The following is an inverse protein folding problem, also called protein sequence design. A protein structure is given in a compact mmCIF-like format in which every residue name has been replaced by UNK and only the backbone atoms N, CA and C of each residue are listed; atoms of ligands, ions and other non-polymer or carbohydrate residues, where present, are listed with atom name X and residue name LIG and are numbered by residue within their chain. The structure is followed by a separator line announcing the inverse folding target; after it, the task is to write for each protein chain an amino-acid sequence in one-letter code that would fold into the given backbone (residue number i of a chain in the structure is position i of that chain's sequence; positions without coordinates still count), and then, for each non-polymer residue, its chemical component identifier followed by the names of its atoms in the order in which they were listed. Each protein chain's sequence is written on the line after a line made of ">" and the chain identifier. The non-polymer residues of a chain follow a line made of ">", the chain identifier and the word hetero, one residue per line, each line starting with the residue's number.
data_IF_545038977357
#
_entry.id   IF_545038977357
#
_cell.length_a   1.000
_cell.length_b   1.000
_cell.length_c   1.000
_cell.angle_alpha   90.00
_cell.angle_beta   90.00
_cell.angle_gamma   90.00
#
_symmetry.space_group_name_H-M   'P 1'
#
loop_
_entity.id
_entity.type
_entity.pdbx_description
1 polymer ?
#
# COMPACT_ATOMS: atom_id res chain seq x y z
N UNK A 1 1.12 0.93 3.58
CA UNK A 1 2.17 0.34 4.36
C UNK A 1 3.46 1.13 2.95
N UNK A 2 4.55 1.51 4.06
CA UNK A 2 5.66 1.90 2.91
C UNK A 2 6.92 0.94 3.65
N UNK A 3 7.78 0.36 2.64
CA UNK A 3 9.05 -0.94 3.50
C UNK A 3 10.01 -0.23 3.26
N UNK A 4 10.92 -0.32 3.54
CA UNK A 4 12.18 0.63 3.08
C UNK A 4 13.43 0.05 4.23
N UNK A 5 14.68 0.33 3.17
CA UNK A 5 15.83 -0.10 3.79
C UNK A 5 17.20 0.62 2.55
N UNK A 6 17.75 1.59 3.69
CA UNK A 6 18.75 2.65 2.99
C UNK A 6 18.45 3.46 1.63
N UNK A 7 17.34 3.76 2.03
CA UNK A 7 16.42 4.28 0.62
C UNK A 7 16.45 6.03 0.87
N UNK A 8 16.71 6.51 1.10
CA UNK A 8 17.14 7.53 1.52
C UNK A 8 16.73 8.80 0.11
N UNK A 9 17.47 7.95 -1.35
CA UNK A 9 16.62 8.97 -2.47
C UNK A 9 15.84 8.27 -2.88
N UNK A 10 14.75 7.77 -2.19
CA UNK A 10 13.76 7.39 -3.23
C UNK A 10 12.52 7.52 -2.24
N UNK A 11 12.50 7.09 -0.86
CA UNK A 11 11.38 7.26 0.30
C UNK A 11 10.59 8.92 -0.40
N UNK A 12 11.57 9.62 -0.09
CA UNK A 12 10.80 10.97 -0.30
C UNK A 12 9.62 11.39 -1.09
N UNK A 13 9.89 10.48 -2.32
CA UNK A 13 8.78 11.03 -3.79
C UNK A 13 7.70 10.05 -3.09
N UNK A 14 7.74 8.88 -2.55
CA UNK A 14 6.98 8.07 -1.49
C UNK A 14 5.74 8.77 -0.77
N UNK A 15 6.82 9.31 0.15
CA UNK A 15 6.02 9.82 1.52
C UNK A 15 5.02 10.90 0.53
N UNK A 16 5.79 11.95 -0.37
CA UNK A 16 4.89 12.86 -0.91
C UNK A 16 3.64 12.55 -1.73
N UNK A 17 3.79 11.66 -2.28
CA UNK A 17 2.59 10.86 -3.06
C UNK A 17 1.59 10.59 -2.35
N UNK A 18 1.63 10.55 -0.94
CA UNK A 18 0.59 9.70 0.48
C UNK A 18 0.18 10.89 0.79
N UNK A 19 1.03 12.06 1.52
CA UNK A 19 0.84 13.28 2.09
C UNK A 19 0.04 14.28 1.16
N UNK A 20 -0.49 14.15 -0.23
CA UNK A 20 -0.82 14.90 -0.86
C UNK A 20 -1.91 14.25 -1.32
N UNK A 21 -2.65 12.97 -0.93
CA UNK A 21 -3.71 11.95 -0.78
C UNK A 21 -4.90 13.69 -0.05
N UNK A 22 -6.43 13.54 -1.06
CA UNK A 22 -7.25 14.19 -0.51
C UNK A 22 -8.08 12.94 0.59
N UNK A 23 -7.83 11.82 0.54
CA UNK A 23 -8.74 11.11 1.52
C UNK A 23 -8.08 11.07 2.65
N UNK A 24 -9.01 11.65 3.72
CA UNK A 24 -8.56 12.20 4.98
C UNK A 24 -8.22 10.66 6.02
N UNK A 25 -8.97 9.56 5.96
CA UNK A 25 -8.53 8.00 6.67
C UNK A 25 -7.63 7.52 6.33
N UNK A 26 -6.15 8.06 6.55
CA UNK A 26 -5.11 7.15 5.91
C UNK A 26 -4.04 6.91 7.40
N UNK A 27 -4.06 6.00 7.39
CA UNK A 27 -3.05 5.32 8.18
C UNK A 27 -1.78 4.99 7.50
N UNK A 28 -0.56 5.61 7.34
CA UNK A 28 0.93 5.25 6.73
C UNK A 28 2.08 4.93 7.55
N UNK A 29 1.78 3.70 7.30
CA UNK A 29 2.71 2.48 8.19
C UNK A 29 4.36 2.53 7.39
N UNK A 30 5.66 3.06 7.84
CA UNK A 30 6.70 3.09 7.07
C UNK A 30 7.50 1.95 8.37
N UNK A 31 7.76 1.26 7.60
CA UNK A 31 8.46 -0.32 8.31
C UNK A 31 10.13 0.01 7.73
N UNK A 32 10.88 0.06 8.57
CA UNK A 32 12.13 0.26 8.34
C UNK A 32 13.26 -0.30 8.61
N UNK A 33 13.99 -1.25 7.84
CA UNK A 33 15.24 -2.67 8.19
C UNK A 33 16.29 -2.19 8.79
N UNK A 34 16.02 -0.91 9.79
CA UNK A 34 17.25 0.00 10.53
C UNK A 34 18.26 0.24 9.73
N UNK A 35 17.85 1.23 8.75
CA UNK A 35 18.40 1.84 7.86
C UNK A 35 19.61 3.02 8.30
N UNK A 36 20.69 2.77 7.76
CA UNK A 36 21.83 3.55 8.30
C UNK A 36 22.44 4.92 7.39
N UNK A 37 21.73 5.31 6.68
CA UNK A 37 21.34 6.53 6.06
C UNK A 37 20.68 7.56 6.21
N UNK A 38 20.41 8.68 5.18
CA UNK A 38 18.89 10.15 5.79
C UNK A 38 17.95 9.37 5.39
N UNK A 39 17.23 7.94 5.58
CA UNK A 39 15.84 7.22 5.22
C UNK A 39 15.02 7.54 6.64
N UNK A 40 15.77 7.70 8.06
CA UNK A 40 14.96 7.66 9.15
C UNK A 40 14.57 9.49 8.75
N UNK A 41 15.84 10.09 8.77
CA UNK A 41 16.05 11.75 9.10
C UNK A 41 14.14 12.09 7.70
N UNK A 42 14.31 11.93 6.57
CA UNK A 42 13.39 12.10 5.58
C UNK A 42 11.98 11.36 6.11
N UNK A 43 11.75 11.05 6.88
CA UNK A 43 10.56 9.74 7.74
C UNK A 43 10.47 10.90 9.00
N UNK A 44 10.93 11.41 9.62
CA UNK A 44 10.89 11.87 10.51
C UNK A 44 10.58 13.63 10.14
N UNK A 45 11.40 13.93 9.01
CA UNK A 45 10.40 15.35 8.60
C UNK A 45 9.31 15.48 7.88
N UNK A 46 8.90 14.25 7.43
CA UNK A 46 7.51 14.22 7.40
C UNK A 46 6.46 13.67 8.31
N UNK A 47 6.99 13.20 9.09
CA UNK A 47 5.94 13.43 10.52
C UNK A 47 5.67 14.96 11.15
N UNK A 48 6.40 15.66 10.89
CA UNK A 48 6.56 16.77 11.43
C UNK A 48 5.69 17.66 10.73
N UNK A 49 5.98 17.57 9.55
CA UNK A 49 5.13 18.41 7.81
C UNK A 49 3.45 17.66 8.11
N UNK A 50 3.41 16.74 8.22
CA UNK A 50 1.54 16.26 8.09
C UNK A 50 1.30 16.18 9.64
N UNK A 51 1.91 16.64 10.76
CA UNK A 51 1.54 17.00 12.09
C UNK A 51 0.88 18.33 11.60
N UNK A 52 1.13 19.19 11.11
CA UNK A 52 0.59 20.76 10.29
C UNK A 52 -0.38 20.62 9.50
N UNK A 53 -0.13 19.41 8.72
CA UNK A 53 -0.87 19.16 7.18
C UNK A 53 -2.66 19.71 7.08
N UNK A 54 -3.25 20.42 6.27
CA UNK A 54 -4.73 20.49 6.08
C UNK A 54 -5.59 19.39 6.47
N UNK A 55 -4.97 18.36 5.75
CA UNK A 55 -5.58 16.76 6.01
C UNK A 55 -4.74 15.75 7.02
N UNK A 56 -4.29 15.99 7.92
CA UNK A 56 -2.96 15.04 8.57
C UNK A 56 -2.96 13.70 8.56
N UNK A 57 -2.94 12.75 7.66
CA UNK A 57 -2.37 11.11 8.04
C UNK A 57 -2.08 10.52 9.26
N UNK A 58 -2.56 9.61 9.89
CA UNK A 58 -1.55 8.90 11.46
C UNK A 58 -0.78 8.16 10.48
N UNK A 59 0.85 8.78 10.70
CA UNK A 59 2.10 8.60 10.15
C UNK A 59 2.71 7.23 11.79
N UNK A 60 2.96 6.99 11.47
CA UNK A 60 3.47 5.67 12.34
C UNK A 60 4.56 4.94 11.35
N UNK A 61 6.23 4.93 12.51
CA UNK A 61 7.18 4.70 11.76
C UNK A 61 7.74 3.22 12.62
N UNK A 62 8.20 2.24 12.23
CA UNK A 62 8.74 0.91 13.17
C UNK A 62 10.07 0.98 12.53
N UNK A 63 11.46 1.22 12.80
CA UNK A 63 12.23 0.87 12.40
C UNK A 63 13.27 -0.04 13.44
N UNK A 64 13.43 -1.35 12.71
CA UNK A 64 14.05 -2.67 13.28
C UNK A 64 14.69 -3.47 12.30
N UNK A 65 15.88 -3.81 12.94
CA UNK A 65 15.85 -5.18 11.61
C UNK A 65 15.26 -6.13 11.58
N UNK A 66 15.67 -6.86 10.34
CA UNK A 66 14.35 -7.58 9.47
C UNK A 66 15.31 -8.26 8.96
N UNK A 67 14.37 -9.65 8.62
CA UNK A 67 15.22 -10.79 7.22
C UNK A 67 14.71 -10.91 6.16
N UNK A 68 14.86 -8.93 5.50
CA UNK A 68 14.19 -9.37 4.21
C UNK A 68 12.30 -8.66 3.93
N UNK A 69 12.39 -7.72 2.65
CA UNK A 69 11.13 -7.55 2.16
C UNK A 69 10.15 -8.03 2.97
N UNK A 70 10.01 -9.21 2.55
CA UNK A 70 8.57 -10.02 2.80
C UNK A 70 7.96 -9.88 4.15
N UNK A 71 9.56 -9.46 5.18
CA UNK A 71 9.12 -9.86 7.12
C UNK A 71 8.82 -8.38 7.49
N UNK A 72 9.48 -7.24 6.17
CA UNK A 72 8.88 -6.43 7.08
C UNK A 72 7.87 -5.71 6.46
N UNK A 73 7.22 -6.46 5.56
CA UNK A 73 5.63 -6.16 4.94
C UNK A 73 4.68 -7.22 6.00
N UNK A 74 4.79 -8.07 6.62
CA UNK A 74 4.75 -9.11 7.71
C UNK A 74 4.57 -8.25 8.96
N UNK A 75 5.37 -7.32 9.23
CA UNK A 75 5.28 -6.59 10.39
C UNK A 75 4.04 -5.32 10.48
N UNK A 76 4.14 -4.80 8.62
CA UNK A 76 2.92 -3.83 8.60
C UNK A 76 1.97 -4.59 8.36
N UNK A 77 1.54 -5.70 8.23
CA UNK A 77 0.31 -6.70 8.15
C UNK A 77 -0.19 -6.29 9.83
N UNK A 78 0.68 -6.99 10.95
CA UNK A 78 0.37 -6.73 12.32
C UNK A 78 0.13 -5.47 13.16
N UNK A 79 0.70 -4.72 12.20
CA UNK A 79 0.59 -2.96 12.71
C UNK A 79 -0.80 -2.72 12.39
N UNK A 80 -1.12 -2.84 10.73
CA UNK A 80 -2.63 -2.31 10.10
C UNK A 80 -3.30 -1.78 11.01
N UNK A 81 -4.26 -0.72 10.83
CA UNK A 81 -5.46 -1.01 11.70
C UNK A 81 -6.58 -0.75 11.20
N UNK A 82 -6.46 0.01 9.72
CA UNK A 82 -7.47 0.34 8.18
C UNK A 82 -7.95 -0.62 7.69
N UNK A 83 -9.22 -0.88 7.46
CA UNK A 83 -9.77 -1.58 6.67
C UNK A 83 -9.62 -2.41 5.55
N UNK A 84 -8.12 -1.67 4.73
CA UNK A 84 -7.68 -2.11 3.50
C UNK A 84 -6.14 -1.72 3.92
N UNK A 85 -5.26 -2.83 3.31
CA UNK A 85 -3.94 -2.45 3.18
C UNK A 85 -3.35 -2.18 1.76
N UNK A 86 -2.68 -1.19 1.48
CA UNK A 86 -1.64 -1.02 0.01
C UNK A 86 -0.03 -1.63 0.46
N UNK A 87 0.87 -2.44 -0.23
CA UNK A 87 2.07 -1.99 -0.18
C UNK A 87 2.97 -1.30 -1.17
N UNK A 88 3.12 -0.41 -0.74
CA UNK A 88 3.90 1.05 -1.67
C UNK A 88 4.93 0.92 -1.15
N UNK A 89 6.24 0.67 -1.91
CA UNK A 89 7.68 0.55 -1.42
C UNK A 89 8.02 1.42 -1.93
N UNK A 90 9.32 1.71 -1.02
CA UNK A 90 10.08 3.15 -1.48
C UNK A 90 10.55 3.38 -2.82
N UNK A 91 10.20 4.55 -3.50
CA UNK A 91 9.90 4.79 -4.61
C UNK A 91 9.30 4.89 -5.77
N UNK A 92 8.18 3.70 -5.46
CA UNK A 92 6.43 3.94 -5.71
C UNK A 92 5.58 4.89 -5.44
N UNK A 93 4.78 5.34 -6.01
CA UNK A 93 3.89 6.28 -6.06
C UNK A 93 2.41 6.24 -6.13
N UNK A 94 1.62 6.69 -5.55
CA UNK A 94 0.03 6.61 -5.94
C UNK A 94 0.23 7.71 -7.35
N UNK A 95 -0.83 7.66 -7.80
CA UNK A 95 -1.27 7.71 -9.52
C UNK A 95 -1.32 8.81 -9.30
N UNK A 96 -2.40 9.71 -8.98
CA UNK A 96 -2.97 10.78 -8.26
C UNK A 96 -3.46 11.25 -6.44
N UNK A 97 -3.64 12.31 -6.60
CA UNK A 97 -4.43 13.06 -5.33
C UNK A 97 -5.24 12.27 -4.70
N UNK A 98 -6.05 11.76 -5.90
CA UNK A 98 -7.56 11.81 -5.85
C UNK A 98 -7.27 9.45 -5.45
N UNK A 99 -6.47 9.22 -5.51
CA UNK A 99 -6.12 7.64 -5.63
C UNK A 99 -6.99 7.19 -4.54
N UNK A 100 -6.66 7.74 -3.22
CA UNK A 100 -7.21 6.67 -2.17
C UNK A 100 -8.73 6.92 -2.34
N UNK A 101 -9.18 8.24 -2.43
CA UNK A 101 -10.70 8.42 -2.77
C UNK A 101 -11.16 7.93 -3.35
N UNK A 102 -11.01 7.65 -4.37
CA UNK A 102 -10.93 6.21 -5.71
C UNK A 102 -11.53 5.40 -5.55
N UNK A 103 -10.76 4.65 -4.73
CA UNK A 103 -10.30 3.19 -3.82
C UNK A 103 -11.79 3.17 -2.88
N UNK A 104 -12.01 3.94 -2.24
CA UNK A 104 -12.81 4.23 -0.73
C UNK A 104 -14.18 4.52 -1.44
N UNK A 105 -14.40 4.96 -2.87
CA UNK A 105 -15.79 4.91 -3.43
C UNK A 105 -15.83 3.90 -4.45
N UNK A 106 -15.29 2.84 -4.93
CA UNK A 106 -14.59 1.22 -5.40
C UNK A 106 -15.20 0.75 -3.98
N UNK A 107 -14.75 0.20 -3.03
CA UNK A 107 -15.21 -0.48 -2.06
C UNK A 107 -16.66 -0.26 -1.40
N UNK A 108 -16.86 1.18 -1.63
CA UNK A 108 -18.42 1.26 -1.29
C UNK A 108 -19.07 1.39 -2.33
N UNK A 109 -19.27 1.55 -3.43
CA UNK A 109 -19.65 1.34 -4.86
C UNK A 109 -20.84 -0.01 -4.88
N UNK A 110 -20.82 -1.33 -3.93
CA UNK A 110 -21.49 -2.20 -3.37
C UNK A 110 -23.01 -1.54 -2.64
N UNK A 111 -22.61 -1.11 -1.73
CA UNK A 111 -23.31 -0.09 -0.90
C UNK A 111 -24.24 1.06 -0.79
N UNK A 112 -24.32 1.04 -2.30
CA UNK A 112 -24.63 2.66 -2.39
C UNK A 112 -24.59 3.90 -2.28
N UNK A 113 -25.02 4.83 -1.73
CA UNK A 113 -24.85 6.63 -0.82
C UNK A 113 -24.35 6.22 0.19
N UNK A 114 -23.99 4.85 1.05
CA UNK A 114 -23.83 4.76 2.58
C UNK A 114 -22.49 5.03 2.67
N UNK A 115 -22.06 5.95 3.41
CA UNK A 115 -20.77 6.11 4.18
C UNK A 115 -19.88 4.10 4.16
N UNK A 116 -18.39 4.53 4.54
CA UNK A 116 -17.60 3.52 4.93
C UNK A 116 -18.42 3.00 6.69
N UNK A 117 -18.74 2.08 6.97
CA UNK A 117 -19.27 1.72 7.84
C UNK A 117 -17.76 1.86 8.77
N UNK A 118 -18.16 3.25 10.22
CA UNK A 118 -17.36 3.09 10.98
C UNK A 118 -16.71 1.64 11.35
N UNK A 119 -15.86 1.36 12.32
CA UNK A 119 -14.92 0.20 11.70
C UNK A 119 -15.54 -0.74 13.05
N UNK A 120 -17.18 -1.08 13.04
CA UNK A 120 -17.48 -2.38 13.56
C UNK A 120 -17.52 -3.75 12.62
N UNK A 121 -16.55 -4.48 13.51
CA UNK A 121 -16.03 -5.61 12.73
C UNK A 121 -17.42 -6.60 11.59
N UNK A 122 -18.49 -6.01 12.33
CA UNK A 122 -19.60 -7.13 11.52
C UNK A 122 -20.25 -6.32 10.13
N UNK A 123 -19.57 -5.24 9.95
CA UNK A 123 -20.22 -5.21 8.38
C UNK A 123 -19.07 -5.10 7.14
N UNK A 124 -17.18 -5.40 7.92
CA UNK A 124 -16.89 -5.79 7.23
C UNK A 124 -16.47 -7.00 6.09
N UNK A 125 -17.78 -7.60 6.58
CA UNK A 125 -17.76 -8.95 5.78
C UNK A 125 -18.30 -8.52 4.23
N UNK A 126 -19.08 -7.22 4.14
CA UNK A 126 -19.95 -6.95 3.07
C UNK A 126 -18.86 -6.18 1.69
N UNK A 127 -17.70 -5.39 2.43
CA UNK A 127 -16.80 -5.01 1.99
C UNK A 127 -15.96 -5.81 1.06
N UNK A 128 -15.40 -5.59 -0.44
CA UNK A 128 -14.76 -6.34 -1.56
C UNK A 128 -13.63 -6.85 -0.69
N UNK A 129 -13.37 -8.23 -1.04
CA UNK A 129 -11.85 -8.88 -0.34
C UNK A 129 -10.71 -8.43 -1.02
N UNK A 130 -10.97 -7.32 -1.87
CA UNK A 130 -9.84 -6.97 -2.70
C UNK A 130 -10.59 -5.53 -3.54
N UNK A 131 -9.52 -4.36 -3.30
CA UNK A 131 -10.23 -2.96 -4.55
C UNK A 131 -8.79 -3.26 -5.11
N UNK A 132 -9.10 -2.75 -6.78
CA UNK A 132 -7.52 -3.43 -7.40
C UNK A 132 -7.42 -1.67 -8.46
N UNK A 133 -6.38 -1.77 -9.16
CA UNK A 133 -6.10 -0.74 -10.29
C UNK A 133 -5.28 -1.11 -10.69
N UNK A 134 -4.56 -0.04 -12.11
CA UNK A 134 -3.82 -0.70 -13.18
C UNK A 134 -2.60 0.09 -12.55
N UNK A 135 -1.54 -0.06 -13.12
CA UNK A 135 0.08 0.44 -12.87
C UNK A 135 0.36 1.14 -14.35
N UNK A 136 1.58 2.08 -13.78
CA UNK A 136 1.94 2.63 -14.75
C UNK A 136 3.67 2.59 -14.40
N UNK A 137 4.57 2.37 -15.77
CA UNK A 137 6.00 3.11 -15.22
C UNK A 137 6.16 4.21 -15.93
N UNK A 138 7.03 4.87 -14.96
CA UNK A 138 7.44 5.65 -14.83
C UNK A 138 8.53 5.84 -14.92
N UNK A 139 9.94 6.68 -15.41
CA UNK A 139 11.03 6.85 -15.26
C UNK A 139 11.83 8.12 -13.74
N UNK A 140 12.81 7.60 -13.05
CA UNK A 140 13.41 8.20 -11.68
C UNK A 140 12.62 9.25 -11.38
N UNK A 141 12.43 10.35 -12.48
CA UNK A 141 11.70 12.19 -12.33
C UNK A 141 10.47 11.40 -11.94
N UNK A 142 9.78 10.58 -12.43
CA UNK A 142 8.38 10.45 -12.09
C UNK A 142 7.59 10.27 -13.55
N UNK A 143 8.51 10.55 -14.50
CA UNK A 143 7.33 10.79 -15.78
C UNK A 143 7.20 9.50 -15.99
N UNK A 144 5.71 9.61 -16.23
CA UNK A 144 5.29 8.47 -17.59
C UNK A 144 6.16 8.00 -18.73
N UNK A 145 6.33 6.71 -18.85
CA UNK A 145 6.97 6.04 -19.76
C UNK A 145 6.26 4.98 -20.42
N UNK A 146 5.78 4.43 -19.97
CA UNK A 146 4.45 3.47 -20.46
C UNK A 146 3.65 2.79 -19.74
N UNK A 147 2.24 2.04 -20.28
CA UNK A 147 1.63 1.21 -19.64
C UNK A 147 2.53 -0.05 -19.47
N UNK A 148 1.69 -0.88 -17.86
CA UNK A 148 2.41 -1.92 -17.62
C UNK A 148 1.97 -3.53 -18.36
N UNK A 149 2.73 -4.15 -18.70
CA UNK A 149 2.30 -5.25 -20.55
C UNK A 149 1.36 -6.04 -19.74
N UNK A 150 1.37 -6.63 -18.34
CA UNK A 150 -0.11 -7.14 -17.83
C UNK A 150 -1.23 -6.05 -17.30
N UNK A 151 -2.37 -6.53 -17.92
CA UNK A 151 -3.17 -5.16 -17.48
C UNK A 151 -4.40 -5.96 -16.43
N UNK A 152 -4.65 -5.36 -15.51
CA UNK A 152 -5.89 -5.57 -14.64
C UNK A 152 -7.16 -5.92 -15.32
N UNK A 153 -7.64 -6.98 -15.18
CA UNK A 153 -8.70 -7.53 -15.46
C UNK A 153 -9.81 -6.72 -15.17
N UNK A 154 -11.09 -6.79 -16.14
CA UNK A 154 -12.37 -6.24 -15.21
C UNK A 154 -12.79 -7.01 -13.86
N UNK A 155 -12.73 -8.23 -14.63
CA UNK A 155 -12.89 -8.75 -13.22
C UNK A 155 -12.00 -9.92 -12.99
N UNK A 156 -11.27 -9.79 -11.14
CA UNK A 156 -10.34 -10.54 -10.84
C UNK A 156 -10.36 -11.87 -10.13
N UNK A 157 -9.92 -12.73 -10.43
CA UNK A 157 -10.18 -14.10 -9.99
C UNK A 157 -8.94 -14.92 -9.99
N UNK A 158 -8.67 -15.79 -9.37
CA UNK A 158 -7.33 -16.39 -8.92
C UNK A 158 -6.65 -17.01 -10.39
N UNK A 159 -7.64 -17.39 -11.31
CA UNK A 159 -6.99 -17.57 -12.90
C UNK A 159 -6.05 -16.14 -13.60
N UNK A 160 -6.94 -15.26 -13.09
CA UNK A 160 -5.85 -14.13 -13.88
C UNK A 160 -4.62 -14.17 -13.81
N UNK A 161 -4.07 -14.70 -12.38
CA UNK A 161 -2.70 -14.89 -11.96
C UNK A 161 -1.95 -16.13 -12.89
N UNK A 162 -2.89 -16.76 -13.90
CA UNK A 162 -2.27 -18.13 -14.48
C UNK A 162 -0.46 -17.49 -15.30
N UNK A 163 -0.97 -16.55 -15.95
CA UNK A 163 -0.01 -16.20 -16.66
C UNK A 163 0.51 -14.56 -16.32
N UNK A 164 0.70 -14.63 -15.22
CA UNK A 164 1.86 -13.89 -14.41
C UNK A 164 1.19 -12.78 -12.90
N UNK A 165 1.61 -12.21 -12.64
CA UNK A 165 1.10 -10.77 -11.76
C UNK A 165 0.69 -9.75 -12.79
N UNK A 166 -0.82 -9.82 -13.06
CA UNK A 166 -1.95 -9.05 -14.02
C UNK A 166 -2.38 -7.90 -13.05
N UNK A 167 -2.26 -8.09 -11.60
CA UNK A 167 -2.40 -6.78 -10.45
C UNK A 167 -1.17 -6.90 -10.28
N UNK A 168 -0.17 -5.55 -10.19
CA UNK A 168 0.54 -5.32 -9.04
C UNK A 168 0.37 -5.29 -7.99
N UNK A 169 1.23 -5.41 -7.32
CA UNK A 169 1.06 -5.48 -5.38
C UNK A 169 0.92 -4.32 -5.30
N UNK A 170 1.65 -2.95 -5.83
CA UNK A 170 1.25 -1.67 -5.46
C UNK A 170 -0.02 -0.98 -5.81
N UNK A 171 -0.89 -1.68 -6.42
CA UNK A 171 -2.19 -1.71 -7.43
C UNK A 171 -3.82 -2.79 -6.07
N UNK A 172 -2.71 -3.49 -5.40
CA UNK A 172 -3.72 -4.15 -5.05
C UNK A 172 -3.91 -4.25 -3.63
N UNK A 173 -5.01 -3.83 -3.31
CA UNK A 173 -5.37 -2.86 -2.02
C UNK A 173 -6.67 -3.83 -1.40
N UNK A 174 -5.72 -5.00 -0.44
CA UNK A 174 -6.23 -6.01 0.38
C UNK A 174 -7.35 -5.86 1.55
N UNK A 175 -8.01 -6.34 1.74
CA UNK A 175 -9.08 -6.28 2.78
C UNK A 175 -8.07 -6.60 4.37
N UNK A 176 -7.63 -5.90 5.12
CA UNK A 176 -7.01 -5.70 6.48
C UNK A 176 -6.78 -8.03 7.04
N UNK A 177 -8.48 -7.36 7.41
CA UNK A 177 -8.85 -8.63 8.23
C UNK A 177 -8.65 -10.19 7.54
N UNK A 178 -8.33 -10.25 6.07
CA UNK A 178 -7.88 -11.28 5.14
C UNK A 178 -6.12 -11.07 5.32
N UNK A 179 -5.82 -9.91 4.72
CA UNK A 179 -4.71 -9.76 4.59
C UNK A 179 -3.25 -10.62 6.25
N UNK A 180 -4.01 -10.24 7.01
CA UNK A 180 -3.51 -10.70 8.13
C UNK A 180 -3.50 -11.96 9.00
N UNK A 181 -4.52 -13.12 7.71
CA UNK A 181 -4.34 -14.07 8.44
C UNK A 181 -3.34 -15.07 6.83
N UNK A 182 -3.10 -14.33 5.68
CA UNK A 182 -2.25 -14.82 4.44
C UNK A 182 -1.25 -14.00 4.64
N UNK A 183 -0.20 -14.58 5.80
CA UNK A 183 0.87 -13.64 5.79
C UNK A 183 1.67 -13.90 4.72
N UNK A 184 2.64 -12.47 4.20
CA UNK A 184 3.50 -13.36 3.08
C UNK A 184 4.67 -14.34 3.92
N UNK A 185 5.14 -15.38 2.78
CA UNK A 185 5.62 -16.33 3.29
C UNK A 185 7.41 -16.22 3.21
N UNK A 186 8.49 -16.11 4.52
CA UNK A 186 9.61 -15.98 4.03
C UNK A 186 10.54 -16.38 3.87
N UNK A 187 10.06 -17.97 2.88
CA UNK A 187 10.96 -18.40 2.25
C UNK A 187 11.29 -18.10 1.38
N UNK A 188 10.30 -17.72 0.48
CA UNK A 188 10.54 -17.05 -0.76
C UNK A 188 11.14 -16.03 -0.58
N UNK A 189 12.84 -16.09 -1.42
CA UNK A 189 13.54 -14.47 -1.63
C UNK A 189 12.91 -13.65 -2.47
N UNK A 190 12.23 -14.31 -3.17
CA UNK A 190 11.43 -13.56 -4.36
C UNK A 190 10.30 -14.10 -4.95
N UNK A 191 9.11 -13.06 -5.48
CA UNK A 191 7.57 -13.60 -5.25
C UNK A 191 6.75 -13.82 -4.87
N UNK A 192 6.59 -13.76 -3.21
CA UNK A 192 5.99 -13.98 -2.13
C UNK A 192 4.80 -12.45 -2.07
N UNK A 193 4.91 -11.81 -3.03
CA UNK A 193 4.01 -10.73 -3.42
C UNK A 193 3.09 -11.10 -4.33
N UNK A 194 3.67 -12.29 -5.91
CA UNK A 194 2.81 -13.00 -6.35
C UNK A 194 1.91 -14.12 -5.76
N UNK A 195 2.70 -15.04 -4.77
CA UNK A 195 2.14 -15.91 -4.10
C UNK A 195 1.01 -15.45 -3.28
N UNK A 196 1.23 -14.16 -2.50
CA UNK A 196 -0.04 -13.50 -1.53
C UNK A 196 -1.16 -12.64 -2.02
N UNK A 197 -0.75 -12.43 -3.24
CA UNK A 197 -2.27 -12.14 -4.32
C UNK A 197 -2.68 -13.17 -4.80
N UNK A 198 -2.38 -14.34 -5.02
CA UNK A 198 -3.29 -15.42 -5.57
C UNK A 198 -4.19 -16.43 -4.19
N UNK A 199 -3.36 -15.95 -3.06
CA UNK A 199 -3.94 -16.92 -1.70
C UNK A 199 -5.31 -15.80 -1.24
#
# INVERSE_FOLDING_TARGET
>A
ATVCYNAASLIERTINSVEEQDYPHVEHLIIDGNSQDATLEAVHHYQERNSVARVPHEVNCLSEPDHGIYDAMNKALRMATGHYILFLNAGDTLHSRQTLSLVACAATAAYGDHALPEADDSDLGMLPAVVYGQTDIVDEQGHFLRHRRLTAPEVLTWRAFRHGMTVCHQAFFARTDLARRMVYNTAYRFSADYDWCIR
#
